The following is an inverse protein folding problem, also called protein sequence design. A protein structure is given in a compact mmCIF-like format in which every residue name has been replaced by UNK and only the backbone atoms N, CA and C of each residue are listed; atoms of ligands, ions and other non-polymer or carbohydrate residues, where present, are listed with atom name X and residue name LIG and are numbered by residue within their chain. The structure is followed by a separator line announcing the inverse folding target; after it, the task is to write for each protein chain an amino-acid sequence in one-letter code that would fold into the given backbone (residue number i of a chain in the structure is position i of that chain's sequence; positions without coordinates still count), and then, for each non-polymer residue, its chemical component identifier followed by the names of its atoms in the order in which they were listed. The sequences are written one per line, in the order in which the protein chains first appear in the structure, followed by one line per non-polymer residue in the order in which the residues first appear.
data_IF_936023342059
#
_entry.id   IF_936023342059
#
_cell.length_a   1.000
_cell.length_b   1.000
_cell.length_c   1.000
_cell.angle_alpha   90.00
_cell.angle_beta   90.00
_cell.angle_gamma   90.00
#
_symmetry.space_group_name_H-M   'P 1'
#
loop_
_entity.id
_entity.type
_entity.pdbx_description
1 polymer ?
#
# COMPACT_ATOMS: atom_id res chain seq x y z
N UNK A 1 -23.63 9.32 19.77
CA UNK A 1 -24.59 7.72 19.02
C UNK A 1 -22.98 7.25 17.83
N UNK A 2 -23.04 5.88 18.22
CA UNK A 2 -22.01 4.91 17.23
C UNK A 2 -22.33 4.90 15.99
N UNK A 3 -21.36 5.11 14.69
CA UNK A 3 -21.91 5.08 13.52
C UNK A 3 -21.40 3.51 12.57
N UNK A 4 -22.53 3.38 12.29
CA UNK A 4 -22.01 1.81 11.50
C UNK A 4 -22.03 1.96 10.10
N UNK A 5 -20.91 1.05 9.77
CA UNK A 5 -20.49 1.87 8.02
C UNK A 5 -20.52 0.45 7.57
N UNK A 6 -21.11 -0.10 6.15
CA UNK A 6 -21.62 -1.33 5.76
C UNK A 6 -21.23 -0.77 4.50
N UNK A 7 -20.66 -1.78 3.42
CA UNK A 7 -20.04 -1.74 2.06
C UNK A 7 -21.13 -2.98 1.61
N UNK A 8 -22.16 -2.84 0.46
CA UNK A 8 -22.71 -4.06 0.43
C UNK A 8 -22.07 -4.87 -1.01
N UNK A 9 -21.64 -3.77 -1.48
CA UNK A 9 -20.79 -4.01 -2.71
C UNK A 9 -19.29 -3.23 -2.63
N UNK A 10 -18.26 -4.15 -3.47
CA UNK A 10 -16.79 -3.45 -3.52
C UNK A 10 -17.58 -2.02 -4.40
N UNK A 11 -16.63 -1.47 -3.60
CA UNK A 11 -15.70 0.18 -4.62
C UNK A 11 -15.23 -0.27 -6.08
N UNK A 12 -15.01 0.72 -6.65
CA UNK A 12 -14.45 0.69 -7.89
C UNK A 12 -12.97 0.71 -7.25
N UNK A 13 -12.16 0.20 -7.97
CA UNK A 13 -10.16 -0.01 -7.26
C UNK A 13 -9.81 1.18 -8.50
N UNK A 14 -8.64 1.34 -7.90
CA UNK A 14 -7.52 2.05 -8.52
C UNK A 14 -6.19 1.63 -8.98
N UNK A 15 -5.36 1.71 -9.93
CA UNK A 15 -4.41 1.26 -10.04
C UNK A 15 -3.05 1.85 -9.60
N UNK A 16 -2.51 1.16 -8.94
CA UNK A 16 -0.84 1.99 -8.40
C UNK A 16 0.14 1.65 -8.53
N UNK A 17 1.01 1.92 -9.52
CA UNK A 17 1.89 1.11 -10.60
C UNK A 17 1.86 -0.25 -10.55
N UNK A 18 0.76 -0.42 -11.56
CA UNK A 18 0.38 -2.04 -11.33
C UNK A 18 0.18 -3.09 -10.17
N UNK A 19 -0.18 -2.67 -9.38
CA UNK A 19 -0.93 -2.62 -8.11
C UNK A 19 -2.33 -2.77 -8.81
N UNK A 20 -3.76 -3.84 -8.13
CA UNK A 20 -5.27 -2.48 -7.74
C UNK A 20 -5.41 -2.98 -6.88
N UNK A 21 -5.62 -1.53 -6.39
CA UNK A 21 -6.22 -1.71 -4.86
C UNK A 21 -7.70 -1.08 -4.88
N UNK A 22 -8.61 -1.98 -3.91
CA UNK A 22 -9.77 -1.49 -3.31
C UNK A 22 -9.57 -0.71 -2.44
N UNK A 23 -10.15 0.05 -2.09
CA UNK A 23 -10.22 0.75 -0.70
C UNK A 23 -11.35 0.63 -0.46
N UNK A 24 -11.64 -0.26 0.81
CA UNK A 24 -12.83 -0.77 1.65
C UNK A 24 -13.09 0.67 2.63
N UNK A 25 -12.25 0.96 3.15
CA UNK A 25 -13.10 1.94 4.72
C UNK A 25 -12.21 2.95 4.63
N UNK A 26 -12.11 3.88 3.30
CA UNK A 26 -11.88 5.11 3.06
C UNK A 26 -12.52 6.09 4.24
N UNK A 27 -11.65 7.10 3.90
CA UNK A 27 -12.31 8.92 4.43
C UNK A 27 -11.93 9.57 5.62
N UNK A 28 -12.44 10.20 6.45
CA UNK A 28 -12.19 11.25 7.55
C UNK A 28 -11.85 10.09 8.71
N UNK A 29 -11.35 9.82 9.77
CA UNK A 29 -10.43 10.25 10.90
C UNK A 29 -12.17 9.63 12.14
N UNK A 30 -13.05 8.75 10.92
CA UNK A 30 -14.22 9.05 11.84
C UNK A 30 -14.37 7.14 12.13
N UNK A 31 -13.77 6.55 11.77
CA UNK A 31 -13.08 5.56 11.77
C UNK A 31 -11.97 5.10 12.84
N UNK A 32 -11.37 4.07 13.23
CA UNK A 32 -10.00 4.03 13.64
C UNK A 32 -8.74 3.77 12.41
N UNK A 33 -9.06 3.15 11.51
CA UNK A 33 -8.15 2.55 10.70
C UNK A 33 -9.30 2.94 9.40
N UNK A 34 -7.82 2.64 7.96
CA UNK A 34 -8.67 2.52 6.62
C UNK A 34 -8.22 0.70 6.39
N UNK A 35 -8.73 0.33 5.54
CA UNK A 35 -9.13 -0.96 5.08
C UNK A 35 -8.97 -1.18 3.65
N UNK A 36 -7.61 -1.79 2.83
CA UNK A 36 -8.01 -2.30 1.57
C UNK A 36 -7.94 -2.98 1.39
N UNK A 37 -8.38 -3.93 0.32
CA UNK A 37 -7.81 -5.01 -0.52
C UNK A 37 -6.53 -4.81 -1.61
N UNK A 38 -5.37 -5.64 -1.17
CA UNK A 38 -4.52 -5.38 -3.10
C UNK A 38 -3.96 -6.42 -3.43
N UNK A 39 -4.03 -6.28 -5.06
CA UNK A 39 -3.91 -7.21 -5.53
C UNK A 39 -3.18 -7.01 -6.82
N UNK A 40 -2.12 -8.11 -6.94
CA UNK A 40 -0.61 -7.75 -7.74
C UNK A 40 -0.02 -8.88 -8.67
N UNK A 41 0.99 -9.02 -9.61
CA UNK A 41 1.40 -10.43 -9.92
C UNK A 41 2.61 -10.07 -9.36
N UNK A 42 3.81 -11.37 -10.15
CA UNK A 42 4.72 -11.76 -9.85
C UNK A 42 5.68 -10.84 -10.33
N UNK A 43 6.21 -10.17 -8.86
CA UNK A 43 7.23 -9.03 -8.92
C UNK A 43 7.09 -7.57 -8.61
N UNK A 44 5.77 -7.41 -8.54
CA UNK A 44 5.01 -6.10 -7.76
C UNK A 44 5.09 -5.76 -6.62
N UNK A 45 4.68 -5.08 -6.46
CA UNK A 45 5.06 -4.27 -4.77
C UNK A 45 5.43 -3.02 -4.93
N UNK A 46 5.56 -1.95 -3.92
CA UNK A 46 6.15 -0.98 -4.04
C UNK A 46 7.61 -1.00 -3.62
N UNK A 47 8.58 -0.01 -4.20
CA UNK A 47 9.91 0.06 -3.61
C UNK A 47 10.16 0.28 -2.18
N UNK A 48 10.86 0.29 -1.06
CA UNK A 48 11.52 0.97 -0.36
C UNK A 48 11.10 2.47 0.05
N UNK A 49 10.28 1.95 1.49
CA UNK A 49 9.76 3.72 1.30
C UNK A 49 9.04 3.65 2.95
N UNK A 50 8.58 4.89 3.52
CA UNK A 50 8.25 4.75 4.81
C UNK A 50 7.17 6.34 4.92
N UNK A 51 6.25 6.16 5.75
CA UNK A 51 5.17 6.95 6.38
C UNK A 51 4.76 7.18 7.83
N UNK A 52 4.00 8.14 8.36
CA UNK A 52 4.14 8.16 9.75
C UNK A 52 3.07 7.63 10.67
N UNK A 53 2.18 6.45 9.74
CA UNK A 53 1.26 5.87 10.22
C UNK A 53 1.65 4.12 10.22
N UNK A 54 0.87 3.64 10.93
CA UNK A 54 1.00 1.82 11.06
C UNK A 54 0.32 1.72 10.15
N UNK A 55 0.96 0.54 9.70
CA UNK A 55 -0.16 -0.42 8.95
C UNK A 55 0.10 -2.28 8.83
N UNK A 56 -0.45 -2.70 7.95
CA UNK A 56 -0.67 -3.76 8.41
C UNK A 56 -1.38 -4.73 7.25
N UNK A 57 -0.72 -6.17 6.82
CA UNK A 57 -1.52 -7.07 6.07
C UNK A 57 -1.76 -8.09 6.47
N UNK A 58 -2.73 -8.79 6.21
CA UNK A 58 -3.03 -9.80 5.85
C UNK A 58 -2.99 -10.62 4.84
N UNK A 59 -1.92 -11.88 4.34
CA UNK A 59 -2.05 -12.31 3.32
C UNK A 59 -3.36 -12.83 2.89
N UNK A 60 -4.19 -12.69 1.93
CA UNK A 60 -5.40 -13.47 1.65
C UNK A 60 -5.12 -14.94 0.70
N UNK A 61 -4.36 -14.82 -0.77
CA UNK A 61 -3.57 -16.13 -1.38
C UNK A 61 -2.55 -15.32 -2.21
N UNK A 62 -1.77 -16.23 -1.97
CA UNK A 62 -0.32 -16.34 -2.87
C UNK A 62 0.72 -16.38 -2.10
N UNK A 63 2.10 -15.77 -2.11
CA UNK A 63 3.01 -15.59 -1.58
C UNK A 63 3.84 -14.06 -1.62
N UNK A 64 3.78 -13.15 -0.55
CA UNK A 64 4.51 -11.98 -0.55
C UNK A 64 6.00 -11.84 0.55
N UNK A 65 6.77 -11.35 -0.45
CA UNK A 65 8.25 -11.27 0.74
C UNK A 65 7.82 -9.86 0.98
N UNK A 66 8.21 -9.57 2.80
CA UNK A 66 7.94 -8.37 3.24
C UNK A 66 9.60 -7.83 3.85
N UNK A 67 9.58 -6.95 3.78
CA UNK A 67 11.18 -6.68 4.21
C UNK A 67 10.66 -5.31 5.05
N UNK A 68 11.03 -5.10 6.29
CA UNK A 68 10.94 -4.01 6.80
C UNK A 68 12.36 -3.62 7.89
N UNK A 69 12.67 -2.64 8.16
CA UNK A 69 13.89 -2.39 8.72
C UNK A 69 15.76 -3.40 8.33
N UNK A 70 15.36 -3.66 6.75
CA UNK A 70 16.43 -4.43 6.25
C UNK A 70 15.92 -5.80 6.06
N UNK A 71 15.24 -6.41 7.47
CA UNK A 71 14.62 -7.80 7.32
C UNK A 71 13.47 -8.20 6.40
N UNK A 72 14.38 -8.91 5.59
CA UNK A 72 13.52 -10.49 4.73
C UNK A 72 12.49 -11.23 5.44
N UNK A 73 11.08 -11.39 4.97
CA UNK A 73 10.32 -12.30 5.40
C UNK A 73 9.53 -13.11 4.30
N UNK A 74 9.05 -13.94 3.92
CA UNK A 74 8.44 -14.77 3.24
C UNK A 74 7.14 -14.97 4.34
N UNK A 75 5.78 -14.17 3.54
CA UNK A 75 4.09 -14.56 3.72
C UNK A 75 3.53 -15.02 3.27
N UNK A 76 3.19 -16.25 3.55
CA UNK A 76 2.18 -17.29 2.63
C UNK A 76 0.68 -16.41 3.03
N UNK A 77 -0.26 -17.11 2.29
CA UNK A 77 -1.34 -17.14 2.80
C UNK A 77 -1.93 -17.00 4.35
N UNK A 78 -2.53 -16.70 5.26
CA UNK A 78 -2.89 -16.93 6.28
C UNK A 78 -1.88 -16.40 7.11
N UNK A 79 -0.58 -15.52 6.99
CA UNK A 79 0.18 -15.03 7.39
C UNK A 79 -0.24 -13.20 7.74
N UNK A 80 0.43 -12.74 8.38
CA UNK A 80 -0.05 -11.61 9.30
C UNK A 80 1.60 -10.69 9.14
N UNK A 81 1.20 -9.44 9.17
CA UNK A 81 2.88 -8.94 9.15
C UNK A 81 2.20 -7.03 9.82
N UNK A 82 2.59 -6.71 11.10
CA UNK A 82 2.62 -5.23 11.15
C UNK A 82 3.96 -4.32 11.24
N UNK A 83 3.90 -3.55 10.63
CA UNK A 83 4.55 -2.49 10.23
C UNK A 83 4.17 -1.00 11.23
N UNK A 84 5.28 -1.16 12.35
CA UNK A 84 4.96 0.51 12.95
C UNK A 84 4.80 1.78 12.24
N UNK A 85 4.86 2.81 12.11
CA UNK A 85 4.60 4.21 12.15
C UNK A 85 6.59 4.26 11.64
N UNK A 86 7.06 5.14 10.88
CA UNK A 86 8.16 5.85 10.47
C UNK A 86 9.00 4.35 10.30
N UNK A 87 8.79 3.01 9.57
CA UNK A 87 9.23 1.57 9.82
C UNK A 87 9.91 2.04 8.68
N UNK A 88 11.00 1.31 7.72
CA UNK A 88 11.34 1.46 6.33
C UNK A 88 10.74 0.18 6.31
N UNK A 89 9.91 -0.11 5.17
CA UNK A 89 9.62 -1.02 4.55
C UNK A 89 8.94 -1.36 2.50
N UNK A 90 9.00 -2.60 2.86
CA UNK A 90 8.35 -2.84 1.09
C UNK A 90 7.87 -3.96 1.15
N UNK A 91 7.41 -4.21 -0.14
CA UNK A 91 6.77 -5.76 -0.27
C UNK A 91 7.58 -6.08 -1.77
N UNK A 92 7.59 -6.99 -1.80
CA UNK A 92 7.46 -7.75 -3.35
C UNK A 92 6.79 -9.37 -3.52
N UNK A 93 5.36 -9.09 -4.26
CA UNK A 93 4.41 -10.26 -4.76
C UNK A 93 5.73 -11.62 -5.46
N UNK A 94 5.84 -12.92 -4.40
CA UNK A 94 6.59 -14.33 -4.84
C UNK A 94 5.70 -14.98 -5.73
N UNK A 95 4.57 -14.54 -5.54
CA UNK A 95 3.51 -16.00 -6.37
C UNK A 95 3.30 -15.34 -7.76
N UNK A 96 2.86 -16.33 -8.47
CA UNK A 96 1.98 -15.18 -9.92
C UNK A 96 1.34 -14.50 -9.93
N UNK A 97 0.25 -14.27 -8.39
CA UNK A 97 -0.50 -13.77 -8.04
C UNK A 97 -0.38 -13.24 -6.87
N UNK A 98 -0.55 -12.15 -6.22
CA UNK A 98 -0.73 -11.86 -4.74
C UNK A 98 -2.26 -11.65 -4.30
N UNK A 99 -2.92 -11.67 -3.40
CA UNK A 99 -4.21 -10.41 -2.81
C UNK A 99 -3.70 -10.22 -1.37
N UNK A 100 -4.04 -9.40 -0.94
CA UNK A 100 -3.42 -8.75 0.91
C UNK A 100 -4.87 -8.00 1.42
N UNK A 101 -5.64 -8.06 2.00
CA UNK A 101 -6.00 -6.98 3.03
C UNK A 101 -4.67 -5.96 3.66
N UNK A 102 -4.70 -4.85 3.49
CA UNK A 102 -4.27 -3.94 4.00
C UNK A 102 -4.70 -3.66 4.82
N UNK A 103 -4.03 -2.51 6.38
CA UNK A 103 -4.82 -2.14 7.23
C UNK A 103 -3.90 -1.27 7.28
N UNK A 104 -4.54 0.69 7.83
CA UNK A 104 -3.60 2.03 7.72
C UNK A 104 -4.30 2.19 9.26
N UNK A 105 -3.71 3.29 10.16
CA UNK A 105 -4.00 3.66 10.93
C UNK A 105 -4.17 5.45 10.63
N UNK A 106 -4.34 5.78 9.38
CA UNK A 106 -3.85 6.90 8.71
C UNK A 106 -5.14 7.44 7.60
N UNK A 107 -5.76 8.27 7.26
CA UNK A 107 -6.88 8.48 6.14
C UNK A 107 -5.89 8.80 4.79
N UNK A 108 -4.99 9.18 5.45
CA UNK A 108 -3.88 9.19 4.04
C UNK A 108 -3.39 8.53 3.05
N UNK A 109 -3.60 6.98 3.72
CA UNK A 109 -3.22 5.67 3.36
C UNK A 109 -4.59 5.86 1.55
N UNK A 110 -5.92 5.98 2.02
CA UNK A 110 -6.58 5.91 0.80
C UNK A 110 -6.55 7.02 0.12
N UNK A 111 -6.38 8.17 -0.07
CA UNK A 111 -6.16 9.02 -0.35
C UNK A 111 -4.97 9.43 -1.28
N UNK A 112 -4.29 8.98 -0.59
CA UNK A 112 -2.68 8.37 -1.59
C UNK A 112 -2.73 7.52 -2.40
N UNK A 113 -3.43 6.47 -2.32
CA UNK A 113 -3.69 4.89 -3.21
C UNK A 113 -5.13 5.98 -4.71
N UNK A 114 -5.53 6.75 -4.04
CA UNK A 114 -6.61 7.56 -4.63
C UNK A 114 -6.11 8.55 -5.97
N UNK A 115 -4.93 9.27 -5.21
CA UNK A 115 -4.08 10.09 -5.85
C UNK A 115 -3.14 9.52 -7.21
N UNK A 116 -2.68 8.41 -6.89
CA UNK A 116 -1.86 7.82 -7.83
C UNK A 116 -2.12 7.05 -8.82
N UNK A 117 -3.60 6.76 -8.93
CA UNK A 117 -4.43 6.54 -9.75
C UNK A 117 -3.45 6.23 -11.04
N UNK A 118 -3.48 5.13 -11.97
CA UNK A 118 -3.48 5.37 -13.58
C UNK A 118 -1.46 5.99 -13.73
N UNK A 119 -0.68 6.18 -12.87
CA UNK A 119 0.35 6.48 -12.49
C UNK A 119 1.22 5.90 -12.89
N UNK A 120 2.26 5.74 -14.16
CA UNK A 120 3.15 4.64 -14.74
C UNK A 120 4.81 5.19 -14.31
N UNK A 121 5.01 4.08 -14.17
CA UNK A 121 6.88 4.01 -14.04
C UNK A 121 7.53 3.75 -15.43
N UNK A 122 8.38 4.39 -15.68
CA UNK A 122 9.52 5.68 -15.25
C UNK A 122 8.52 6.95 -15.67
N UNK A 123 7.26 7.25 -16.50
CA UNK A 123 6.68 8.40 -16.90
C UNK A 123 6.41 9.47 -16.04
N UNK A 124 5.52 8.94 -15.07
CA UNK A 124 5.37 9.58 -13.91
C UNK A 124 5.85 9.80 -12.61
N UNK A 125 7.28 9.70 -12.63
CA UNK A 125 8.01 9.62 -11.44
C UNK A 125 8.39 10.85 -10.89
N UNK A 126 8.37 12.06 -11.17
CA UNK A 126 8.57 13.42 -11.01
C UNK A 126 6.76 13.99 -10.13
N UNK A 127 5.74 13.53 -10.63
CA UNK A 127 4.20 13.11 -10.00
C UNK A 127 4.19 11.94 -8.79
N UNK A 128 4.99 11.02 -8.84
CA UNK A 128 4.85 10.23 -8.06
C UNK A 128 5.61 10.94 -6.75
N UNK A 129 6.72 11.57 -7.02
CA UNK A 129 7.29 12.00 -6.13
C UNK A 129 6.72 13.25 -5.15
N UNK A 130 6.20 14.08 -6.10
CA UNK A 130 5.28 15.16 -5.86
C UNK A 130 3.87 14.57 -4.73
N UNK A 131 3.03 13.48 -4.86
CA UNK A 131 2.07 13.01 -4.43
C UNK A 131 2.67 12.16 -3.27
N UNK A 132 3.57 11.34 -3.48
CA UNK A 132 3.96 10.99 -2.09
C UNK A 132 3.99 11.72 -1.01
N UNK A 133 5.06 12.51 -1.06
CA UNK A 133 5.13 14.13 0.02
C UNK A 133 4.35 14.58 0.61
N UNK A 134 2.98 14.68 -0.22
CA UNK A 134 2.18 15.04 0.05
C UNK A 134 1.07 14.70 1.00
N UNK A 135 1.20 13.06 0.73
CA UNK A 135 0.48 12.69 1.79
C UNK A 135 1.44 12.04 2.86
N UNK A 136 2.67 12.37 2.98
CA UNK A 136 3.76 12.01 4.07
C UNK A 136 4.11 10.41 3.48
N UNK A 137 4.43 10.38 2.64
CA UNK A 137 4.96 9.10 1.84
C UNK A 137 6.49 9.22 1.67
N UNK A 138 7.42 8.45 1.65
CA UNK A 138 8.80 8.65 1.34
C UNK A 138 9.56 7.75 0.84
N UNK A 139 9.63 7.55 -0.42
CA UNK A 139 10.32 6.46 -1.25
C UNK A 139 11.70 6.54 -1.45
N UNK A 140 12.52 5.30 -0.90
CA UNK A 140 14.03 5.44 -0.85
C UNK A 140 14.36 4.41 -1.88
N UNK A 141 14.40 5.22 -3.21
CA UNK A 141 14.94 4.83 -4.70
C UNK A 141 15.92 6.05 -5.07
N UNK A 142 17.04 5.67 -5.26
CA UNK A 142 18.05 6.20 -6.21
C UNK A 142 17.41 7.41 -6.68
N UNK A 143 18.16 8.44 -6.72
CA UNK A 143 17.29 9.13 -7.80
C UNK A 143 18.05 9.17 -9.21
N UNK A 144 17.41 9.17 -10.38
CA UNK A 144 17.57 9.60 -11.58
C UNK A 144 18.74 10.22 -11.77
N UNK A 145 19.63 9.90 -12.34
CA UNK A 145 21.12 10.26 -12.29
C UNK A 145 20.75 11.41 -13.08
N UNK A 146 21.26 12.76 -12.50
CA UNK A 146 21.15 14.30 -13.83
C UNK A 146 21.93 14.18 -14.53
N UNK A 147 20.70 13.92 -15.73
CA UNK A 147 21.80 14.28 -17.25
C UNK A 147 22.60 15.51 -17.43
#
# INVERSE_FOLDING_TARGET
MRTVHVLQAPPASVNVVGETITVLAGGDLSKPFEMHIQEGVQGGGPPPHFHPWDEAFYVVDGQVEVTVEGTCTTVSAGGYVHIPAGAIHAYRNVSPTARMIGVVSDPRGGQFFTAMDQFKVPEDLPRIFEVAERFGVTFLVPEPPVS
#
